data_IF_734554293027
#
_entry.id   IF_734554293027
#
_cell.length_a   1.000
_cell.length_b   1.000
_cell.length_c   1.000
_cell.angle_alpha   90.00
_cell.angle_beta   90.00
_cell.angle_gamma   90.00
#
_symmetry.space_group_name_H-M   'P 1'
#
loop_
_entity.id
_entity.type
_entity.pdbx_description
1 polymer ?
#
# COMPACT_ATOMS: atom_id res chain seq x y z
N UNK A 1 34.67 18.97 -29.32
CA UNK A 1 33.72 18.70 -29.04
C UNK A 1 32.82 18.31 -27.56
N UNK A 2 32.25 19.43 -27.12
CA UNK A 2 31.93 19.59 -25.44
C UNK A 2 30.68 18.27 -25.55
N UNK A 3 31.05 17.36 -24.53
CA UNK A 3 30.13 16.12 -24.43
C UNK A 3 28.85 16.48 -23.96
N UNK A 4 27.89 16.16 -25.17
CA UNK A 4 26.51 16.47 -24.76
C UNK A 4 25.76 15.89 -23.93
N UNK A 5 26.98 14.95 -23.26
CA UNK A 5 26.39 13.76 -22.44
C UNK A 5 25.86 14.44 -20.72
N UNK A 6 26.44 15.63 -20.78
CA UNK A 6 26.89 16.38 -19.52
C UNK A 6 25.25 17.09 -19.33
N UNK A 7 24.77 18.04 -20.25
CA UNK A 7 23.84 19.27 -20.82
C UNK A 7 22.60 18.36 -21.00
N UNK A 8 22.44 16.93 -21.02
CA UNK A 8 21.17 16.49 -21.31
C UNK A 8 20.85 15.67 -19.31
N UNK A 9 21.86 15.00 -19.35
CA UNK A 9 21.56 14.71 -17.99
C UNK A 9 21.48 15.62 -17.04
N UNK A 10 21.70 16.47 -17.14
CA UNK A 10 21.51 17.86 -16.08
C UNK A 10 20.11 18.81 -16.37
N UNK A 11 19.72 18.60 -17.82
CA UNK A 11 18.54 19.26 -18.16
C UNK A 11 17.37 17.86 -18.22
N UNK A 12 17.45 16.65 -17.42
CA UNK A 12 16.52 15.57 -17.22
C UNK A 12 16.21 16.00 -15.57
N UNK A 13 17.41 15.78 -15.00
CA UNK A 13 17.60 16.31 -13.24
C UNK A 13 16.67 17.42 -13.19
N UNK A 14 16.89 18.39 -13.98
CA UNK A 14 16.09 20.09 -13.49
C UNK A 14 14.86 19.29 -14.14
N UNK A 15 14.48 18.66 -15.19
CA UNK A 15 13.30 18.34 -15.63
C UNK A 15 12.29 17.62 -14.50
N UNK A 16 13.19 16.72 -14.12
CA UNK A 16 12.58 16.00 -12.67
C UNK A 16 12.26 17.02 -11.65
N UNK A 17 13.24 17.63 -11.32
CA UNK A 17 13.06 18.47 -9.69
C UNK A 17 11.63 19.49 -10.52
N UNK A 18 11.56 19.72 -11.51
CA UNK A 18 10.19 20.88 -11.94
C UNK A 18 8.77 19.61 -11.65
N UNK A 19 9.04 18.29 -12.54
CA UNK A 19 7.78 17.48 -12.25
C UNK A 19 7.25 17.40 -10.96
N UNK A 20 8.76 16.82 -10.09
CA UNK A 20 8.16 16.35 -8.81
C UNK A 20 7.07 18.14 -7.85
N UNK A 21 7.99 18.86 -7.85
CA UNK A 21 6.98 20.07 -7.42
C UNK A 21 5.65 20.07 -8.00
N UNK A 22 5.25 20.14 -9.23
CA UNK A 22 3.70 19.71 -9.74
C UNK A 22 3.18 18.21 -9.17
N UNK A 23 3.67 17.37 -8.78
CA UNK A 23 2.93 16.19 -8.09
C UNK A 23 2.91 16.49 -6.60
N UNK A 24 3.72 17.26 -6.01
CA UNK A 24 3.35 17.44 -4.74
C UNK A 24 2.53 18.76 -4.61
N UNK A 25 2.34 19.99 -5.36
CA UNK A 25 1.14 20.76 -5.69
C UNK A 25 0.20 20.64 -5.97
N UNK A 26 -0.09 19.08 -6.36
CA UNK A 26 -1.09 18.56 -6.95
C UNK A 26 -2.20 19.05 -6.26
N UNK A 27 -3.60 18.73 -6.51
CA UNK A 27 -4.28 19.60 -7.89
C UNK A 27 -4.02 20.74 -7.36
N UNK A 28 -3.42 21.46 -6.85
CA UNK A 28 -3.53 23.04 -6.83
C UNK A 28 -2.46 23.77 -8.21
N UNK A 29 -2.38 24.70 -8.69
CA UNK A 29 -1.91 25.43 -9.97
C UNK A 29 -0.40 25.85 -9.06
N UNK A 30 0.47 25.92 -9.60
CA UNK A 30 1.79 26.44 -9.57
C UNK A 30 2.55 27.49 -10.59
N UNK A 31 2.79 28.69 -9.58
CA UNK A 31 3.15 29.26 -11.12
C UNK A 31 4.85 29.11 -11.33
N UNK A 32 5.29 29.26 -12.36
CA UNK A 32 6.63 29.21 -12.98
C UNK A 32 7.42 30.29 -11.41
N UNK A 33 7.20 31.01 -10.77
CA UNK A 33 7.98 32.12 -9.76
C UNK A 33 8.20 31.13 -8.50
N UNK A 34 7.11 30.20 -8.16
CA UNK A 34 7.00 29.12 -7.04
C UNK A 34 7.71 28.37 -7.16
N UNK A 35 7.79 27.39 -9.06
CA UNK A 35 8.93 26.41 -9.41
C UNK A 35 10.36 27.04 -8.92
N UNK A 36 10.83 27.84 -9.66
CA UNK A 36 12.17 28.37 -9.41
C UNK A 36 12.93 28.86 -7.95
N UNK A 37 11.93 29.17 -7.08
CA UNK A 37 12.05 29.15 -5.44
C UNK A 37 12.24 28.05 -4.82
N UNK A 38 11.26 26.62 -5.39
CA UNK A 38 11.33 25.65 -4.62
C UNK A 38 12.26 24.51 -5.10
N UNK A 39 12.80 24.72 -6.47
CA UNK A 39 13.73 23.87 -7.12
C UNK A 39 15.28 24.93 -7.11
N UNK A 40 14.88 26.07 -7.10
CA UNK A 40 16.40 26.76 -6.67
C UNK A 40 16.70 26.94 -7.89
N UNK A 41 16.14 26.37 -9.34
CA UNK A 41 16.92 26.79 -10.61
C UNK A 41 16.25 28.21 -11.10
N UNK A 42 17.33 28.79 -11.91
CA UNK A 42 17.26 30.01 -12.24
C UNK A 42 15.45 30.02 -13.14
N UNK A 43 15.34 31.15 -13.48
CA UNK A 43 13.89 32.19 -13.65
C UNK A 43 13.50 31.25 -15.55
N UNK A 44 14.95 31.63 -16.54
CA UNK A 44 15.10 30.89 -17.59
C UNK A 44 14.70 29.44 -17.89
N UNK A 45 15.17 29.06 -17.14
CA UNK A 45 15.27 27.33 -16.83
C UNK A 45 14.35 26.61 -16.76
N UNK A 46 13.62 27.07 -15.28
CA UNK A 46 12.18 26.77 -15.32
C UNK A 46 11.21 26.98 -16.17
N UNK A 47 11.25 28.50 -17.09
CA UNK A 47 10.23 28.37 -18.30
C UNK A 47 10.52 27.34 -19.05
N UNK A 48 11.74 27.45 -19.76
CA UNK A 48 11.66 26.29 -21.03
C UNK A 48 11.61 24.79 -20.18
N UNK A 49 11.36 24.83 -19.09
CA UNK A 49 10.87 22.93 -18.50
C UNK A 49 9.75 23.03 -18.54
N UNK A 50 8.83 24.69 -18.35
CA UNK A 50 7.28 24.18 -17.91
C UNK A 50 6.85 24.09 -19.70
N UNK A 51 7.45 25.35 -20.45
CA UNK A 51 6.86 24.84 -21.68
C UNK A 51 7.25 23.57 -22.34
N UNK A 52 8.68 22.90 -22.08
CA UNK A 52 9.07 21.46 -22.11
C UNK A 52 7.52 20.45 -22.27
N UNK A 53 6.99 20.56 -20.73
CA UNK A 53 5.99 20.03 -20.06
C UNK A 53 4.38 20.22 -20.55
N UNK A 54 4.55 21.74 -20.86
CA UNK A 54 3.39 22.04 -21.60
C UNK A 54 3.26 21.63 -23.03
N UNK A 55 4.15 21.44 -23.81
CA UNK A 55 3.88 21.08 -25.16
C UNK A 55 3.70 19.24 -25.29
N UNK A 56 4.66 18.52 -24.33
CA UNK A 56 4.18 16.98 -23.84
C UNK A 56 3.21 17.29 -23.23
N UNK A 57 2.13 18.00 -23.30
CA UNK A 57 0.62 17.83 -22.22
C UNK A 57 0.95 17.18 -20.97
N UNK A 58 1.87 17.37 -20.13
CA UNK A 58 2.16 17.10 -18.98
C UNK A 58 1.22 18.29 -18.08
N UNK A 59 1.61 19.66 -17.92
CA UNK A 59 1.16 20.52 -17.37
C UNK A 59 -0.09 21.28 -18.52
N UNK A 60 -0.73 21.97 -17.75
CA UNK A 60 -1.54 23.04 -18.59
C UNK A 60 -1.75 24.49 -17.74
N UNK A 61 -1.97 25.65 -18.84
CA UNK A 61 -1.79 26.33 -17.99
C UNK A 61 -3.21 26.85 -17.79
N UNK A 62 -3.36 27.37 -16.46
CA UNK A 62 -4.77 27.47 -15.67
C UNK A 62 -4.70 29.24 -16.22
N UNK A 63 -5.94 29.71 -16.82
CA UNK A 63 -6.60 31.05 -17.07
C UNK A 63 -6.85 31.71 -15.68
N UNK A 64 -5.92 33.01 -15.17
CA UNK A 64 -5.85 33.94 -14.12
C UNK A 64 -7.57 34.08 -13.86
N UNK A 65 -7.98 33.60 -12.69
CA UNK A 65 -9.65 34.86 -12.50
C UNK A 65 -9.50 36.13 -12.68
N UNK A 66 -9.78 36.87 -13.94
CA UNK A 66 -9.59 38.19 -13.40
C UNK A 66 -10.41 38.66 -12.19
N UNK A 67 -10.09 39.43 -11.12
CA UNK A 67 -10.62 40.08 -10.31
C UNK A 67 -10.41 41.72 -10.45
N UNK A 68 -11.48 42.00 -10.77
CA UNK A 68 -11.44 43.76 -10.88
C UNK A 68 -10.30 44.18 -9.85
N UNK A 69 -9.17 45.25 -9.99
CA UNK A 69 -8.98 45.89 -9.12
C UNK A 69 -7.75 45.68 -8.99
N UNK A 70 -6.85 44.83 -9.23
CA UNK A 70 -5.51 43.91 -9.71
C UNK A 70 -4.54 45.19 -9.95
N UNK A 71 -3.72 45.76 -9.93
CA UNK A 71 -2.58 46.65 -10.84
C UNK A 71 -1.22 45.08 -10.54
N UNK A 72 -1.10 44.88 -12.38
CA UNK A 72 -0.19 43.76 -12.15
C UNK A 72 -0.89 42.49 -12.97
N UNK A 73 0.08 41.75 -14.12
CA UNK A 73 -0.34 41.02 -14.76
C UNK A 73 0.12 39.65 -13.75
N UNK A 74 -1.21 38.76 -13.04
CA UNK A 74 -0.78 38.27 -12.42
C UNK A 74 -0.14 36.62 -13.32
N UNK A 75 1.50 36.57 -12.38
CA UNK A 75 1.69 35.00 -12.89
C UNK A 75 1.17 34.23 -13.47
N UNK A 76 1.12 33.70 -15.09
CA UNK A 76 -0.50 32.93 -14.95
C UNK A 76 0.51 31.08 -14.18
N UNK A 77 -0.50 30.29 -13.56
CA UNK A 77 -0.12 29.30 -12.62
C UNK A 77 -0.16 28.31 -13.97
N UNK A 78 0.63 27.08 -13.57
CA UNK A 78 -0.12 25.98 -14.43
C UNK A 78 -0.43 24.76 -13.10
N UNK A 79 -1.21 23.58 -13.95
CA UNK A 79 -1.20 22.86 -12.99
C UNK A 79 -1.46 21.25 -13.63
N UNK A 80 -0.76 20.18 -13.38
CA UNK A 80 -0.84 19.08 -13.95
C UNK A 80 -1.95 18.39 -14.49
N UNK A 81 -2.01 17.90 -15.41
CA UNK A 81 -2.99 17.21 -16.44
C UNK A 81 -2.99 15.81 -15.79
N UNK A 82 -4.06 15.45 -15.32
CA UNK A 82 -4.10 14.19 -14.43
C UNK A 82 -3.91 12.88 -15.42
N UNK A 83 -4.88 13.08 -16.22
CA UNK A 83 -4.65 11.90 -17.35
C UNK A 83 -3.47 11.76 -18.24
N UNK A 84 -2.21 12.67 -18.02
CA UNK A 84 -1.10 12.33 -19.00
C UNK A 84 0.07 11.67 -18.87
N UNK A 85 -0.55 10.91 -17.69
CA UNK A 85 -0.15 9.78 -17.75
C UNK A 85 -0.88 8.87 -16.59
N UNK A 86 -1.34 7.57 -16.95
CA UNK A 86 -2.27 6.69 -16.40
C UNK A 86 -1.07 5.42 -15.97
N UNK A 87 -1.58 5.04 -14.47
CA UNK A 87 -0.57 3.64 -13.35
C UNK A 87 -1.84 2.68 -13.60
N UNK A 88 -1.73 1.69 -13.18
CA UNK A 88 -2.38 0.44 -13.07
C UNK A 88 -1.73 -0.16 -11.65
N UNK A 89 -2.67 -0.30 -10.62
CA UNK A 89 -2.44 -0.82 -9.45
C UNK A 89 -2.97 -2.23 -9.26
N UNK A 90 -3.16 -3.29 -8.76
CA UNK A 90 -3.00 -4.74 -8.32
C UNK A 90 -3.03 -5.00 -6.79
N UNK A 91 -4.19 -5.59 -6.72
CA UNK A 91 -4.09 -6.14 -5.41
C UNK A 91 -4.42 -7.63 -5.51
N UNK A 92 -3.27 -8.49 -5.42
CA UNK A 92 -3.73 -9.75 -5.54
C UNK A 92 -3.64 -11.06 -4.39
N UNK A 93 -5.34 -10.69 -4.09
CA UNK A 93 -5.48 -11.44 -2.50
C UNK A 93 -6.09 -13.28 -2.99
N UNK A 94 -5.52 -13.88 -2.00
CA UNK A 94 -5.97 -15.48 -1.94
C UNK A 94 -7.47 -15.77 -2.54
N UNK A 95 -8.48 -15.21 -2.87
CA UNK A 95 -9.76 -15.19 -3.29
C UNK A 95 -9.84 -14.41 -4.23
N UNK A 96 -9.84 -13.03 -4.72
CA UNK A 96 -9.93 -12.20 -5.38
C UNK A 96 -8.63 -11.40 -5.89
N UNK A 97 -8.83 -10.58 -6.64
CA UNK A 97 -7.99 -9.83 -6.95
C UNK A 97 -8.52 -8.70 -7.79
N UNK A 98 -7.86 -7.36 -7.46
CA UNK A 98 -8.59 -5.91 -7.56
C UNK A 98 -7.41 -5.69 -8.21
N UNK A 99 -7.82 -4.75 -9.62
CA UNK A 99 -7.32 -4.44 -10.95
C UNK A 99 -7.42 -2.98 -10.91
N UNK A 100 -7.22 -1.77 -10.67
CA UNK A 100 -7.37 -0.72 -11.02
C UNK A 100 -6.14 0.21 -12.30
N UNK A 101 -7.14 1.12 -12.85
CA UNK A 101 -6.37 1.91 -13.18
C UNK A 101 -6.33 3.54 -13.00
N UNK A 102 -5.49 4.33 -12.66
CA UNK A 102 -5.87 5.83 -12.25
C UNK A 102 -4.66 6.82 -13.00
N UNK A 103 -5.22 8.20 -12.78
CA UNK A 103 -4.52 9.13 -12.91
C UNK A 103 -3.10 9.64 -12.00
N UNK A 104 -2.61 10.32 -12.75
CA UNK A 104 -1.30 10.89 -11.45
C UNK A 104 -1.99 11.47 -10.16
N UNK A 105 -3.07 11.92 -9.56
CA UNK A 105 -3.60 12.43 -8.78
C UNK A 105 -3.85 11.09 -8.04
N UNK A 106 -4.26 9.92 -8.71
CA UNK A 106 -4.13 8.88 -7.89
C UNK A 106 -5.82 8.55 -7.52
N UNK A 107 -6.51 9.28 -8.65
CA UNK A 107 -7.96 8.85 -8.53
C UNK A 107 -8.26 7.74 -9.28
N UNK A 108 -9.02 6.68 -9.15
CA UNK A 108 -9.04 5.27 -9.61
C UNK A 108 -10.20 5.46 -10.82
N UNK A 109 -9.62 5.54 -11.93
CA UNK A 109 -10.51 6.00 -13.10
C UNK A 109 -11.54 5.21 -13.80
N UNK A 110 -10.84 3.33 -13.49
CA UNK A 110 -11.84 2.34 -13.68
C UNK A 110 -11.36 0.87 -12.71
N UNK A 111 -11.70 0.22 -12.27
CA UNK A 111 -11.76 -0.81 -11.59
C UNK A 111 -12.39 -2.33 -11.83
N UNK A 112 -11.69 -3.46 -11.86
CA UNK A 112 -12.47 -4.46 -11.76
C UNK A 112 -11.71 -5.48 -10.98
N UNK A 113 -12.88 -6.67 -10.17
CA UNK A 113 -12.66 -7.71 -9.76
C UNK A 113 -13.11 -9.12 -9.87
N UNK A 114 -11.73 -9.68 -10.00
CA UNK A 114 -11.93 -10.99 -11.08
C UNK A 114 -11.28 -11.94 -9.48
N UNK A 115 -12.31 -13.26 -10.21
CA UNK A 115 -11.50 -14.15 -8.67
C UNK A 115 -9.95 -14.64 -9.21
N UNK A 116 -9.19 -15.00 -8.24
CA UNK A 116 -7.62 -15.51 -8.26
C UNK A 116 -7.81 -16.78 -8.68
N UNK A 117 -6.89 -17.22 -9.88
CA UNK A 117 -6.65 -18.08 -10.26
C UNK A 117 -5.82 -18.84 -10.10
N UNK A 118 -6.29 -20.30 -10.42
CA UNK A 118 -5.39 -21.22 -9.55
C UNK A 118 -4.52 -21.41 -9.60
N UNK A 119 -3.59 -20.97 -10.56
CA UNK A 119 -2.09 -20.91 -10.42
C UNK A 119 -1.60 -19.68 -10.85
N UNK A 120 -0.13 -19.10 -11.01
CA UNK A 120 0.84 -18.14 -11.36
C UNK A 120 0.53 -16.81 -12.75
N UNK A 121 0.50 -18.24 -13.50
CA UNK A 121 0.50 -17.89 -15.30
C UNK A 121 -1.04 -17.45 -15.36
N UNK A 122 -1.69 -18.41 -15.03
CA UNK A 122 -3.45 -17.79 -14.98
C UNK A 122 -3.99 -16.03 -14.36
N UNK A 123 -3.11 -16.64 -13.49
CA UNK A 123 -3.37 -15.15 -12.38
C UNK A 123 -3.04 -13.98 -13.46
N UNK A 124 -1.51 -14.18 -13.83
CA UNK A 124 -1.01 -12.68 -14.86
C UNK A 124 -2.21 -12.83 -16.22
N UNK A 125 -2.26 -13.80 -16.79
CA UNK A 125 -2.98 -13.85 -17.77
C UNK A 125 -4.54 -12.65 -17.12
N UNK A 126 -4.71 -12.95 -16.45
CA UNK A 126 -6.23 -12.75 -16.13
C UNK A 126 -5.91 -11.08 -15.60
N UNK A 127 -4.91 -10.65 -14.54
CA UNK A 127 -4.26 -9.39 -14.50
C UNK A 127 -4.41 -8.65 -16.14
N UNK A 128 -3.16 -8.85 -16.95
CA UNK A 128 -2.99 -8.48 -18.13
C UNK A 128 -4.49 -8.37 -18.98
N UNK A 129 -5.04 -9.01 -18.77
CA UNK A 129 -6.48 -9.01 -20.16
C UNK A 129 -7.39 -8.21 -18.83
N UNK A 130 -7.36 -7.87 -17.90
CA UNK A 130 -8.02 -7.12 -17.38
C UNK A 130 -7.76 -5.69 -17.24
N UNK A 131 -6.24 -5.69 -17.04
CA UNK A 131 -5.82 -3.86 -17.39
C UNK A 131 -5.66 -3.38 -19.00
N UNK A 132 -5.55 -4.39 -19.71
CA UNK A 132 -5.85 -4.09 -21.21
C UNK A 132 -7.62 -3.58 -21.63
N UNK A 133 -8.64 -4.00 -20.53
CA UNK A 133 -9.74 -3.85 -20.83
C UNK A 133 -10.47 -2.54 -20.43
N UNK A 134 -9.67 -2.29 -19.28
CA UNK A 134 -10.29 -1.15 -18.72
C UNK A 134 -9.53 -0.33 -19.33
N UNK A 135 -8.25 -0.20 -19.55
CA UNK A 135 -7.33 1.06 -20.41
C UNK A 135 -8.16 1.19 -22.09
N UNK A 136 -8.87 0.32 -22.50
CA UNK A 136 -9.72 0.42 -23.65
C UNK A 136 -11.16 0.85 -23.56
N UNK A 137 -11.85 0.82 -22.32
CA UNK A 137 -12.48 1.43 -21.86
C UNK A 137 -12.72 3.00 -21.54
N UNK A 138 -11.70 3.56 -21.41
CA UNK A 138 -10.99 4.66 -20.74
C UNK A 138 -11.13 5.64 -22.13
N UNK A 139 -10.66 4.71 -23.39
CA UNK A 139 -10.62 5.44 -24.51
C UNK A 139 -9.35 5.75 -25.39
N UNK A 140 -8.75 5.84 -26.45
CA UNK A 140 -7.57 6.06 -27.00
C UNK A 140 -7.46 7.41 -26.62
N UNK A 141 -5.57 7.06 -26.73
CA UNK A 141 -4.73 7.95 -26.80
C UNK A 141 -3.96 8.09 -25.30
N UNK A 142 -4.52 7.48 -24.34
CA UNK A 142 -4.34 7.86 -22.76
C UNK A 142 -3.51 6.76 -23.43
N UNK A 143 -1.75 6.99 -21.76
CA UNK A 143 -0.47 6.13 -21.68
C UNK A 143 -0.03 5.18 -20.39
N UNK A 144 -0.48 4.23 -20.35
CA UNK A 144 0.55 3.38 -19.02
C UNK A 144 1.50 3.43 -18.87
N UNK A 145 2.22 3.68 -17.96
CA UNK A 145 3.19 4.72 -17.71
C UNK A 145 4.30 3.22 -16.77
N UNK A 146 3.46 3.00 -16.15
CA UNK A 146 3.77 1.89 -14.73
C UNK A 146 2.62 1.42 -14.04
N UNK A 147 3.26 -0.12 -13.47
CA UNK A 147 2.47 -0.79 -12.41
C UNK A 147 2.87 -1.21 -11.08
N UNK A 148 2.11 -1.15 -10.57
CA UNK A 148 2.32 -2.37 -9.08
C UNK A 148 1.38 -3.38 -8.82
N UNK A 149 1.54 -4.32 -8.80
CA UNK A 149 1.54 -5.61 -7.74
C UNK A 149 1.71 -6.19 -6.87
N UNK A 150 0.43 -5.85 -5.73
CA UNK A 150 0.54 -6.50 -4.01
C UNK A 150 0.34 -8.17 -4.41
N UNK A 151 1.08 -8.43 -3.73
CA UNK A 151 1.10 -10.13 -3.74
C UNK A 151 0.92 -10.30 -2.03
N UNK A 152 0.54 -11.40 -2.00
CA UNK A 152 0.87 -12.30 -0.28
C UNK A 152 2.10 -12.67 -0.67
N UNK A 153 2.99 -12.63 0.34
CA UNK A 153 3.90 -13.22 0.41
C UNK A 153 5.28 -12.74 0.22
N UNK A 154 6.58 -12.87 0.14
CA UNK A 154 7.92 -11.94 0.27
C UNK A 154 8.28 -11.86 -1.16
N UNK A 155 8.53 -10.88 -1.49
CA UNK A 155 9.29 -11.14 -2.99
C UNK A 155 10.60 -11.11 -3.12
N UNK A 156 11.29 -11.84 -4.21
CA UNK A 156 12.47 -11.64 -4.14
C UNK A 156 12.67 -11.14 -5.18
N UNK A 157 13.53 -9.65 -5.28
CA UNK A 157 14.29 -9.40 -6.89
C UNK A 157 14.76 -9.99 -7.79
N UNK A 158 15.42 -10.52 -6.72
CA UNK A 158 17.02 -11.64 -7.49
C UNK A 158 17.08 -12.74 -6.68
N UNK A 159 16.59 -13.91 -7.19
CA UNK A 159 15.98 -14.06 -8.09
C UNK A 159 14.73 -13.70 -8.29
N UNK A 160 13.70 -13.37 -9.78
CA UNK A 160 12.63 -12.75 -9.68
C UNK A 160 11.58 -13.52 -9.53
N UNK A 161 11.02 -13.56 -8.02
CA UNK A 161 9.83 -14.64 -7.55
C UNK A 161 9.30 -14.05 -6.45
N UNK A 162 8.25 -15.12 -6.16
CA UNK A 162 7.44 -14.54 -4.77
C UNK A 162 7.58 -15.86 -3.81
N UNK A 163 8.15 -15.76 -2.38
CA UNK A 163 8.04 -16.93 -2.01
C UNK A 163 7.08 -16.49 -0.83
N UNK A 164 6.80 -17.85 0.39
CA UNK A 164 5.96 -17.67 1.34
C UNK A 164 4.74 -17.53 1.36
N UNK A 165 4.34 -17.59 -0.30
CA UNK A 165 2.57 -17.65 -0.72
C UNK A 165 1.96 -19.01 -1.01
N UNK A 166 1.56 -19.35 -0.02
CA UNK A 166 1.43 -20.59 -0.03
C UNK A 166 -0.29 -20.84 -1.10
N UNK A 167 -0.76 -19.84 -0.75
CA UNK A 167 -2.33 -19.44 -1.72
C UNK A 167 -2.54 -19.03 -3.15
N UNK A 168 -0.95 -19.28 -3.30
CA UNK A 168 -0.67 -18.99 -5.24
C UNK A 168 0.11 -19.82 -5.71
N UNK A 169 0.00 -20.95 -5.60
CA UNK A 169 0.62 -22.02 -6.27
C UNK A 169 1.19 -21.13 -8.32
N UNK A 170 2.62 -21.70 -8.18
CA UNK A 170 3.69 -21.74 -9.76
C UNK A 170 4.23 -20.07 -8.92
N UNK A 171 3.74 -19.27 -8.08
CA UNK A 171 4.73 -17.53 -8.28
C UNK A 171 6.23 -18.15 -7.56
N UNK A 172 6.76 -18.97 -7.12
CA UNK A 172 8.03 -19.34 -6.88
C UNK A 172 8.88 -19.54 -8.03
N UNK A 173 8.13 -19.82 -9.37
CA UNK A 173 8.67 -20.49 -10.63
C UNK A 173 8.77 -19.31 -11.68
N UNK A 174 7.76 -18.57 -11.38
CA UNK A 174 7.50 -17.49 -12.42
C UNK A 174 8.48 -16.36 -12.01
N UNK A 175 9.02 -15.50 -12.94
CA UNK A 175 9.76 -13.83 -12.62
C UNK A 175 8.39 -13.18 -13.30
N UNK A 176 7.48 -13.05 -12.19
CA UNK A 176 6.60 -12.31 -12.34
C UNK A 176 6.31 -10.67 -12.42
N UNK A 177 7.91 -10.12 -12.21
CA UNK A 177 7.95 -8.88 -12.65
C UNK A 177 8.22 -8.62 -13.77
N UNK A 178 9.19 -9.53 -14.31
CA UNK A 178 9.62 -9.46 -16.21
C UNK A 178 8.51 -9.69 -16.68
N UNK A 179 7.34 -11.01 -16.53
CA UNK A 179 6.57 -11.64 -17.09
C UNK A 179 5.44 -9.94 -17.61
N UNK A 180 4.91 -9.29 -16.11
CA UNK A 180 4.13 -8.40 -16.06
C UNK A 180 4.69 -7.36 -17.08
N UNK A 181 5.87 -7.18 -16.64
CA UNK A 181 6.80 -5.91 -16.88
C UNK A 181 6.32 -5.67 -19.16
N UNK A 182 6.38 -7.08 -19.53
CA UNK A 182 6.60 -7.13 -21.33
C UNK A 182 5.32 -7.20 -21.78
N UNK A 183 4.18 -7.55 -20.87
CA UNK A 183 3.17 -7.63 -20.99
C UNK A 183 2.25 -6.56 -21.21
N UNK A 184 2.64 -5.86 -20.04
CA UNK A 184 1.65 -4.64 -20.20
C UNK A 184 2.88 -3.51 -20.91
N UNK A 185 3.65 -3.80 -21.30
CA UNK A 185 5.12 -2.65 -21.90
C UNK A 185 5.49 -1.64 -21.25
N UNK A 186 5.30 -1.45 -20.05
CA UNK A 186 5.76 -0.36 -18.75
C UNK A 186 6.40 -1.47 -17.94
N UNK A 187 7.07 -0.67 -16.88
CA UNK A 187 7.81 -1.11 -15.89
C UNK A 187 6.65 -1.36 -14.40
N UNK A 188 6.64 -2.52 -14.16
CA UNK A 188 6.16 -3.27 -13.08
C UNK A 188 6.90 -3.32 -11.79
N UNK A 189 6.78 -3.06 -10.71
CA UNK A 189 6.78 -2.83 -9.25
C UNK A 189 6.03 -4.39 -8.74
N UNK A 190 6.85 -5.43 -8.36
CA UNK A 190 5.93 -6.12 -7.35
C UNK A 190 6.26 -6.24 -5.65
N UNK A 191 5.33 -5.84 -4.73
CA UNK A 191 5.39 -5.86 -3.40
C UNK A 191 4.61 -6.78 -2.50
N UNK A 192 4.80 -6.67 -1.42
CA UNK A 192 4.02 -7.70 -0.53
C UNK A 192 3.23 -6.52 -0.36
N UNK A 193 1.60 -7.33 -0.06
CA UNK A 193 0.03 -6.95 0.33
C UNK A 193 0.25 -5.86 1.34
N UNK A 194 0.64 -6.32 2.42
CA UNK A 194 0.94 -5.51 4.23
C UNK A 194 1.65 -4.47 3.11
N UNK A 195 2.77 -4.66 3.17
CA UNK A 195 3.76 -3.30 2.61
C UNK A 195 3.07 -2.03 1.87
N UNK A 196 2.38 -2.74 0.82
CA UNK A 196 1.35 -1.68 0.26
C UNK A 196 0.29 -1.36 1.19
N UNK A 197 -0.27 -1.62 1.92
CA UNK A 197 -1.46 -1.16 2.50
C UNK A 197 -0.90 0.13 3.58
N UNK A 198 0.68 -0.33 4.47
CA UNK A 198 1.33 0.59 4.82
C UNK A 198 1.64 1.72 4.37
N UNK A 199 1.67 1.85 2.51
CA UNK A 199 2.20 3.25 2.22
C UNK A 199 1.08 3.48 1.95
N UNK A 200 -0.62 2.89 1.79
CA UNK A 200 -1.49 4.19 1.49
C UNK A 200 -1.79 4.29 2.51
N UNK A 201 -1.07 3.83 3.89
CA UNK A 201 -2.05 4.21 5.27
C UNK A 201 -1.13 6.01 5.73
N UNK A 202 0.20 5.82 5.10
CA UNK A 202 0.95 6.49 5.12
C UNK A 202 0.65 7.77 4.88
N UNK A 203 0.10 7.79 3.27
CA UNK A 203 -0.26 9.14 2.65
C UNK A 203 -1.51 9.05 2.50
N UNK A 204 -2.58 8.60 3.57
CA UNK A 204 -4.08 8.94 4.40
C UNK A 204 -3.93 9.70 5.48
N UNK A 205 -2.65 9.41 6.31
CA UNK A 205 -2.13 10.27 7.40
C UNK A 205 -1.83 11.80 7.37
N UNK A 206 -1.88 12.06 5.69
CA UNK A 206 -0.90 13.53 5.92
C UNK A 206 -0.06 13.89 6.89
N UNK A 207 0.77 12.99 7.28
CA UNK A 207 1.99 13.57 8.29
C UNK A 207 3.15 13.82 7.36
N UNK A 208 3.43 15.14 6.63
CA UNK A 208 4.70 14.87 5.91
C UNK A 208 6.33 14.82 6.88
N UNK A 209 5.91 15.26 8.35
CA UNK A 209 6.51 14.50 9.11
C UNK A 209 7.45 13.70 9.23
N UNK A 210 7.13 12.47 8.76
CA UNK A 210 7.64 10.75 9.00
C UNK A 210 7.62 10.50 9.82
N UNK A 211 5.93 10.22 10.56
CA UNK A 211 5.77 8.97 11.44
C UNK A 211 6.36 7.74 11.17
N UNK A 212 6.92 6.97 12.46
CA UNK A 212 7.58 6.06 12.59
C UNK A 212 6.10 5.30 12.82
N UNK A 213 5.48 4.05 11.86
CA UNK A 213 4.60 4.05 12.16
C UNK A 213 4.73 2.04 11.70
N UNK A 214 3.72 1.20 12.35
CA UNK A 214 3.46 0.27 11.93
C UNK A 214 2.17 -0.37 11.50
N UNK A 215 2.07 -0.88 10.22
CA UNK A 215 0.47 -1.41 9.69
C UNK A 215 0.34 -2.56 10.11
N UNK A 216 -0.44 -3.36 10.52
CA UNK A 216 -0.81 -4.87 11.08
C UNK A 216 -2.01 -5.31 9.84
N UNK A 217 -2.15 -6.20 9.75
CA UNK A 217 -2.72 -6.76 8.89
C UNK A 217 -3.33 -8.17 9.69
N UNK A 218 -4.48 -8.16 10.27
CA UNK A 218 -4.86 -9.25 10.29
C UNK A 218 -6.44 -9.62 9.78
N UNK A 219 -6.08 -11.39 9.05
CA UNK A 219 -7.27 -11.55 8.04
C UNK A 219 -7.38 -12.91 8.34
N UNK A 220 -6.90 -13.55 6.62
CA UNK A 220 -6.41 -14.95 7.13
C UNK A 220 -5.28 -15.34 7.55
N UNK A 221 -4.45 -14.25 7.37
CA UNK A 221 -3.13 -14.64 7.85
C UNK A 221 -2.90 -13.43 8.42
N UNK A 222 -1.79 -13.19 9.07
CA UNK A 222 -0.75 -12.10 9.44
C UNK A 222 0.60 -11.65 9.16
N UNK A 223 0.46 -10.02 8.53
CA UNK A 223 1.22 -9.63 8.40
C UNK A 223 1.50 -8.63 9.16
N UNK A 224 2.56 -7.62 8.28
CA UNK A 224 3.24 -5.91 9.27
C UNK A 224 3.96 -5.20 8.11
N UNK A 225 3.59 -4.14 7.86
CA UNK A 225 4.74 -2.68 7.29
C UNK A 225 4.78 -1.88 8.19
N UNK A 226 6.36 -2.01 8.02
CA UNK A 226 7.21 -0.76 8.88
C UNK A 226 7.52 0.55 8.13
N UNK A 227 7.18 1.70 8.28
CA UNK A 227 7.14 2.74 7.70
C UNK A 227 8.05 3.71 8.99
N UNK A 228 9.62 3.90 8.35
CA UNK A 228 10.40 4.45 9.83
C UNK A 228 11.03 5.30 8.78
N UNK A 229 10.69 6.71 9.51
CA UNK A 229 11.69 8.22 8.40
C UNK A 229 10.49 8.19 7.22
N UNK A 230 9.26 7.96 7.80
CA UNK A 230 7.97 8.26 5.92
C UNK A 230 8.18 7.24 5.03
N UNK A 231 9.42 6.33 5.28
CA UNK A 231 10.02 5.31 4.25
C UNK A 231 9.33 3.54 4.71
N UNK A 232 9.18 2.98 3.45
CA UNK A 232 8.75 1.45 3.99
C UNK A 232 10.10 0.94 4.33
N UNK A 233 10.20 0.46 5.32
CA UNK A 233 11.15 -0.88 5.52
C UNK A 233 10.81 -2.29 5.05
N UNK A 234 11.73 -2.62 4.10
CA UNK A 234 11.71 -3.99 3.78
C UNK A 234 12.67 -5.04 4.32
N UNK A 235 13.69 -4.53 5.47
CA UNK A 235 14.81 -4.82 5.65
C UNK A 235 16.12 -5.64 4.74
N UNK A 236 16.76 -6.54 5.20
CA UNK A 236 17.98 -6.73 4.05
C UNK A 236 17.39 -8.25 2.96
N UNK A 237 16.58 -8.17 3.29
CA UNK A 237 16.08 -9.65 2.57
C UNK A 237 14.19 -9.57 2.06
N UNK A 238 13.84 -8.55 2.40
CA UNK A 238 12.50 -8.06 1.99
C UNK A 238 11.14 -8.74 2.57
N UNK A 239 11.99 -9.28 4.03
CA UNK A 239 10.84 -10.08 4.97
C UNK A 239 10.80 -9.22 6.43
N UNK A 240 11.47 -8.07 6.22
CA UNK A 240 10.64 -7.49 7.06
C UNK A 240 9.22 -6.99 7.49
N UNK A 241 8.58 -7.42 8.84
CA UNK A 241 7.26 -7.46 9.00
C UNK A 241 6.34 -9.21 8.67
N UNK A 242 7.18 -10.26 8.40
CA UNK A 242 6.45 -11.34 8.44
C UNK A 242 6.44 -11.76 10.60
N UNK A 243 5.39 -10.80 10.60
CA UNK A 243 4.53 -10.81 12.11
C UNK A 243 4.16 -12.30 12.08
N UNK A 244 3.76 -12.86 11.13
CA UNK A 244 2.38 -13.78 11.53
C UNK A 244 3.44 -15.56 11.73
N UNK A 245 4.68 -15.33 11.31
CA UNK A 245 5.75 -16.16 11.86
C UNK A 245 6.59 -16.37 12.39
N UNK A 246 5.97 -15.29 13.97
CA UNK A 246 7.18 -15.23 15.27
C UNK A 246 6.53 -16.91 16.06
N UNK A 247 7.28 -17.57 16.55
CA UNK A 247 7.13 -18.32 17.85
C UNK A 247 6.74 -17.87 18.65
N UNK A 248 5.46 -18.56 19.05
CA UNK A 248 4.14 -17.69 20.38
C UNK A 248 4.47 -19.47 21.57
N UNK A 249 5.00 -20.08 21.35
CA UNK A 249 5.00 -21.32 21.95
C UNK A 249 5.17 -20.97 23.70
N UNK A 250 5.47 -20.37 23.81
CA UNK A 250 5.13 -19.55 25.40
C UNK A 250 4.25 -18.58 25.64
N UNK A 251 3.40 -18.60 25.12
CA UNK A 251 2.16 -17.25 25.39
C UNK A 251 0.53 -18.05 25.60
N UNK A 252 0.75 -19.56 24.72
CA UNK A 252 -0.19 -20.43 25.04
C UNK A 252 0.16 -21.34 25.36
N UNK A 253 -0.57 -21.85 26.64
CA UNK A 253 -0.31 -22.77 27.55
C UNK A 253 -0.52 -24.29 26.47
N UNK A 254 -0.45 -24.59 25.20
CA UNK A 254 -0.26 -25.65 24.16
C UNK A 254 1.01 -26.46 24.09
N UNK A 255 0.78 -27.33 24.54
CA UNK A 255 1.88 -28.75 24.74
C UNK A 255 1.85 -29.41 23.06
N UNK A 256 1.68 -28.70 22.59
CA UNK A 256 1.16 -29.68 20.69
C UNK A 256 2.62 -28.87 19.64
N UNK A 257 3.54 -28.25 20.71
CA UNK A 257 4.59 -28.38 19.41
C UNK A 257 4.27 -26.78 18.79
N UNK A 258 5.52 -26.37 17.43
CA UNK A 258 5.80 -24.70 17.84
C UNK A 258 4.16 -23.90 17.35
N UNK A 259 3.53 -22.98 17.95
CA UNK A 259 2.72 -22.33 17.57
C UNK A 259 2.99 -20.64 17.44
N UNK A 260 3.00 -20.49 16.05
CA UNK A 260 3.20 -19.08 15.71
C UNK A 260 1.89 -18.36 15.90
N UNK A 261 2.01 -16.87 15.53
CA UNK A 261 1.05 -15.57 15.72
C UNK A 261 0.21 -15.77 15.39
N UNK A 262 0.22 -16.28 13.62
CA UNK A 262 -0.80 -16.79 12.72
C UNK A 262 -1.73 -17.78 13.37
N UNK A 263 -1.14 -19.02 13.96
CA UNK A 263 -1.84 -19.80 14.32
C UNK A 263 -3.14 -19.57 15.87
N UNK A 264 -2.81 -18.05 16.58
CA UNK A 264 -3.08 -17.63 17.27
C UNK A 264 -4.52 -16.63 17.40
N UNK A 265 -3.89 -15.79 16.35
CA UNK A 265 -4.58 -14.56 16.25
C UNK A 265 -5.40 -14.46 14.45
N UNK A 266 -4.93 -15.40 13.65
CA UNK A 266 -5.27 -15.28 12.54
C UNK A 266 -6.95 -15.44 12.54
N UNK A 267 -8.20 -15.01 11.78
CA UNK A 267 -9.35 -15.38 11.40
C UNK A 267 -9.60 -16.79 11.24
N UNK A 268 -8.71 -17.56 11.09
CA UNK A 268 -9.00 -19.17 11.12
C UNK A 268 -8.58 -19.33 12.27
N UNK A 269 -7.61 -18.78 12.77
CA UNK A 269 -7.31 -19.51 14.25
C UNK A 269 -8.44 -18.91 15.92
N UNK A 270 -8.63 -17.84 15.18
CA UNK A 270 -9.95 -17.16 16.09
C UNK A 270 -11.12 -18.42 16.21
N UNK A 271 -11.60 -18.65 15.09
CA UNK A 271 -13.01 -19.72 14.83
C UNK A 271 -12.68 -20.76 15.04
N UNK A 272 -11.06 -21.71 14.89
CA UNK A 272 -10.72 -22.93 15.28
C UNK A 272 -11.10 -23.09 17.33
N UNK A 273 -10.48 -21.80 17.60
CA UNK A 273 -10.50 -21.78 19.30
C UNK A 273 -11.94 -21.53 19.65
N UNK A 274 -12.69 -20.85 18.95
CA UNK A 274 -14.18 -20.77 19.03
C UNK A 274 -14.68 -21.72 19.39
N UNK A 275 -14.61 -22.66 17.94
CA UNK A 275 -15.47 -23.79 18.13
C UNK A 275 -14.50 -25.08 18.95
N UNK A 276 -13.07 -25.04 19.49
CA UNK A 276 -12.85 -25.67 20.76
C UNK A 276 -13.29 -25.46 22.26
N UNK A 277 -13.67 -23.93 22.17
CA UNK A 277 -14.00 -23.63 23.36
C UNK A 277 -15.77 -24.54 23.14
N UNK A 278 -16.35 -24.07 22.28
CA UNK A 278 -17.91 -24.61 22.64
C UNK A 278 -17.90 -26.53 22.64
N UNK A 279 -16.76 -26.99 21.84
CA UNK A 279 -17.04 -28.75 22.09
C UNK A 279 -16.38 -28.99 23.79
N UNK A 280 -15.89 -27.99 24.56
CA UNK A 280 -15.33 -28.02 25.91
C UNK A 280 -16.30 -27.66 26.96
N UNK A 281 -17.64 -27.46 26.04
CA UNK A 281 -18.59 -26.72 27.34
C UNK A 281 -18.81 -25.03 27.69
N UNK A 282 -18.07 -24.63 27.30
CA UNK A 282 -18.00 -23.20 27.11
C UNK A 282 -19.68 -22.55 26.92
N UNK A 283 -20.18 -22.07 27.40
CA UNK A 283 -21.49 -21.29 27.13
C UNK A 283 -21.53 -20.66 26.04
N UNK A 284 -22.12 -20.63 24.97
CA UNK A 284 -22.14 -19.83 23.80
C UNK A 284 -24.00 -19.79 23.12
N UNK A 285 -24.02 -18.54 22.49
CA UNK A 285 -25.63 -18.67 21.90
C UNK A 285 -25.44 -18.73 20.47
N UNK A 286 -24.24 -18.44 19.81
CA UNK A 286 -23.81 -18.55 18.77
C UNK A 286 -23.69 -20.24 17.79
N UNK A 287 -23.78 -20.41 16.62
CA UNK A 287 -23.54 -21.77 16.00
C UNK A 287 -22.29 -21.89 16.40
N UNK A 288 -21.89 -23.32 15.82
CA UNK A 288 -20.01 -23.68 16.46
C UNK A 288 -19.60 -23.09 14.68
N UNK A 289 -20.30 -22.54 13.79
CA UNK A 289 -19.29 -22.16 12.76
C UNK A 289 -19.44 -20.87 12.19
N UNK A 290 -20.10 -20.09 13.49
CA UNK A 290 -19.82 -18.76 13.43
C UNK A 290 -18.64 -18.27 12.60
N UNK A 291 -18.98 -16.86 11.85
CA UNK A 291 -18.26 -16.14 11.44
C UNK A 291 -17.05 -15.41 12.30
N UNK A 292 -16.33 -14.52 12.02
CA UNK A 292 -15.63 -14.17 13.09
C UNK A 292 -16.01 -12.86 13.91
N UNK A 293 -16.77 -12.19 13.11
CA UNK A 293 -17.17 -10.96 13.12
C UNK A 293 -18.37 -11.18 14.07
N UNK A 294 -19.09 -12.24 13.92
CA UNK A 294 -20.09 -12.34 14.85
C UNK A 294 -19.47 -12.93 16.54
N UNK A 295 -18.52 -13.54 16.40
CA UNK A 295 -17.64 -14.09 17.44
C UNK A 295 -17.53 -13.17 17.92
N UNK A 296 -16.68 -12.17 17.84
CA UNK A 296 -15.79 -10.60 17.93
C UNK A 296 -17.47 -9.90 18.95
N UNK A 297 -18.43 -9.82 18.29
CA UNK A 297 -20.12 -9.04 18.92
C UNK A 297 -20.64 -9.62 20.14
N UNK A 298 -20.17 -11.23 19.88
CA UNK A 298 -20.53 -12.07 21.12
C UNK A 298 -19.76 -12.10 22.32
N UNK A 299 -18.77 -11.73 21.91
CA UNK A 299 -17.42 -11.31 23.10
C UNK A 299 -17.64 -10.20 23.73
N UNK A 300 -18.04 -9.56 23.03
CA UNK A 300 -18.17 -7.92 23.42
C UNK A 300 -19.13 -7.82 24.40
N UNK A 301 -20.47 -8.77 24.18
CA UNK A 301 -21.43 -9.14 24.79
C UNK A 301 -21.84 -9.93 26.47
N UNK A 302 -20.69 -10.57 26.64
CA UNK A 302 -20.14 -11.64 27.49
C UNK A 302 -20.48 -13.65 27.19
N UNK A 303 -20.45 -13.47 25.74
CA UNK A 303 -20.48 -14.83 25.33
C UNK A 303 -19.03 -15.75 26.20
N UNK A 304 -19.32 -16.61 26.71
CA UNK A 304 -18.08 -17.00 27.36
C UNK A 304 -16.87 -18.17 26.05
N UNK A 305 -17.53 -18.50 25.42
CA UNK A 305 -16.65 -19.60 24.68
C UNK A 305 -15.91 -18.47 23.56
N UNK A 306 -16.80 -17.04 22.70
CA UNK A 306 -16.65 -15.73 22.10
C UNK A 306 -15.11 -15.30 22.32
N UNK A 307 -15.68 -15.18 24.02
CA UNK A 307 -14.37 -13.95 25.03
C UNK A 307 -12.98 -15.44 25.30
N UNK A 308 -12.94 -16.57 25.05
CA UNK A 308 -11.82 -17.35 25.21
C UNK A 308 -11.12 -17.43 24.18
N UNK A 309 -11.76 -17.25 23.17
CA UNK A 309 -11.21 -17.50 21.36
C UNK A 309 -10.66 -16.23 21.43
N UNK A 310 -11.37 -15.06 21.62
CA UNK A 310 -10.71 -13.25 21.43
C UNK A 310 -9.46 -13.17 22.36
N UNK A 311 -10.02 -13.91 23.57
CA UNK A 311 -8.63 -13.58 25.00
C UNK A 311 -7.46 -13.97 24.21
N UNK A 312 -7.62 -15.24 23.83
CA UNK A 312 -6.17 -15.75 23.20
C UNK A 312 -5.66 -15.16 22.13
N UNK A 313 -6.76 -15.06 21.39
CA UNK A 313 -5.91 -14.02 20.12
C UNK A 313 -5.42 -12.29 20.74
N UNK A 314 -6.08 -12.06 21.00
CA UNK A 314 -5.43 -10.54 21.73
C UNK A 314 -4.13 -10.66 22.83
N UNK A 315 -4.12 -11.75 23.42
CA UNK A 315 -3.10 -12.21 24.36
C UNK A 315 -1.85 -12.01 22.99
N UNK A 316 -1.98 -12.82 22.15
CA UNK A 316 -0.88 -13.30 21.24
C UNK A 316 -0.65 -11.66 20.33
N UNK A 317 -1.14 -11.20 19.98
CA UNK A 317 -0.78 -10.09 19.40
C UNK A 317 -0.96 -8.86 20.04
N UNK A 318 -1.38 -8.74 21.60
CA UNK A 318 -0.57 -7.74 22.52
C UNK A 318 0.96 -7.82 22.69
N UNK A 319 1.59 -9.26 23.06
CA UNK A 319 2.60 -9.56 23.48
C UNK A 319 3.52 -9.23 21.80
N UNK A 320 2.95 -9.41 20.61
CA UNK A 320 3.73 -9.20 19.15
C UNK A 320 3.99 -7.44 19.46
N UNK A 321 2.97 -6.73 19.49
CA UNK A 321 2.88 -5.55 19.66
C UNK A 321 4.19 -4.90 20.76
N UNK A 322 4.27 -5.70 21.75
CA UNK A 322 5.11 -4.92 22.46
C UNK A 322 6.92 -5.70 22.07
N UNK A 323 6.56 -6.40 21.55
CA UNK A 323 8.20 -6.82 20.99
C UNK A 323 8.10 -5.90 19.99
N UNK A 324 7.40 -5.52 19.30
CA UNK A 324 7.84 -4.83 17.98
C UNK A 324 7.65 -3.17 18.64
N UNK A 325 7.45 -2.88 19.79
CA UNK A 325 7.58 -1.68 20.42
C UNK A 325 8.92 -1.32 20.96
N UNK A 326 9.58 -2.34 21.66
CA UNK A 326 10.53 -2.54 22.40
C UNK A 326 11.85 -2.32 20.88
N UNK A 327 11.75 -3.13 19.65
CA UNK A 327 12.67 -2.97 18.37
C UNK A 327 12.88 -1.91 17.53
N UNK A 328 11.45 -1.04 17.15
CA UNK A 328 11.15 -0.48 16.51
C UNK A 328 10.54 1.61 16.84
N UNK A 329 9.73 1.40 18.41
CA UNK A 329 9.36 2.02 18.84
C UNK A 329 8.40 3.30 18.46
N UNK A 330 7.59 2.31 17.44
CA UNK A 330 6.79 3.04 16.49
C UNK A 330 5.77 3.92 17.16
N UNK A 331 5.49 5.31 17.18
CA UNK A 331 4.57 6.31 17.35
C UNK A 331 3.14 5.64 17.74
N UNK A 332 3.08 4.76 16.40
CA UNK A 332 1.19 4.27 16.02
C UNK A 332 1.23 2.75 15.33
N UNK A 333 -0.07 2.15 15.82
CA UNK A 333 0.14 0.82 15.08
C UNK A 333 -1.21 0.93 14.69
N UNK A 334 -0.85 1.15 13.53
CA UNK A 334 -2.39 0.67 12.37
C UNK A 334 -2.99 -0.46 12.16
N UNK A 335 -3.98 -1.26 12.53
CA UNK A 335 -4.52 -2.44 12.11
C UNK A 335 -5.75 -2.09 11.08
N UNK A 336 -4.97 -3.32 10.51
CA UNK A 336 -5.97 -3.52 9.07
C UNK A 336 -6.43 -4.73 9.18
N UNK A 337 -7.41 -5.51 7.96
CA UNK A 337 -7.46 -6.64 7.23
C UNK A 337 -8.95 -6.92 7.91
N UNK A 338 -9.61 -8.35 8.03
CA UNK A 338 -11.08 -8.34 8.56
C UNK A 338 -10.90 -8.43 9.89
N UNK A 339 -9.96 -8.97 10.52
CA UNK A 339 -10.20 -9.18 12.09
C UNK A 339 -9.74 -7.47 12.59
N UNK A 340 -8.26 -7.17 11.91
CA UNK A 340 -7.91 -5.97 12.73
C UNK A 340 -8.81 -4.72 13.08
N UNK A 341 -9.15 -4.38 11.62
CA UNK A 341 -9.98 -3.40 11.49
C UNK A 341 -11.41 -3.32 12.46
N UNK A 342 -11.68 -4.67 13.09
CA UNK A 342 -12.64 -4.52 13.87
C UNK A 342 -12.10 -4.07 15.60
N UNK A 343 -13.30 -2.69 16.03
CA UNK A 343 -12.93 -2.09 16.82
C UNK A 343 -13.05 -3.12 18.23
N UNK A 344 -13.60 -3.86 18.27
CA UNK A 344 -13.77 -4.87 19.95
C UNK A 344 -12.14 -5.78 19.63
N UNK A 345 -12.02 -6.26 18.99
CA UNK A 345 -10.11 -7.04 18.55
C UNK A 345 -9.14 -5.93 18.81
N UNK A 346 -9.35 -4.39 18.66
CA UNK A 346 -8.53 -3.44 18.63
C UNK A 346 -8.31 -2.84 20.39
N UNK A 347 -9.40 -3.01 20.56
CA UNK A 347 -9.76 -2.46 22.23
C UNK A 347 -9.14 -3.76 23.09
N UNK A 348 -9.55 -4.87 22.68
CA UNK A 348 -9.22 -6.00 23.75
C UNK A 348 -7.90 -6.59 23.64
N UNK A 349 -6.97 -5.66 22.45
CA UNK A 349 -5.31 -5.84 22.47
C UNK A 349 -5.11 -4.97 23.24
N UNK A 350 -5.31 -3.69 22.77
CA UNK A 350 -5.07 -2.38 23.79
C UNK A 350 -5.00 -2.41 25.15
N UNK A 351 -6.38 -3.36 26.11
CA UNK A 351 -6.92 -3.67 27.06
C UNK A 351 -5.38 -4.47 27.74
N UNK A 352 -5.02 -5.55 26.68
CA UNK A 352 -3.73 -6.31 27.32
C UNK A 352 -2.06 -5.43 27.12
N UNK A 353 -1.96 -4.95 26.13
CA UNK A 353 -0.95 -3.90 26.00
C UNK A 353 -0.66 -3.03 26.63
N UNK A 354 -1.04 -2.61 27.25
CA UNK A 354 -1.35 -1.41 28.99
C UNK A 354 -0.84 -2.52 30.11
N UNK A 355 -0.71 -3.96 29.75
CA UNK A 355 -0.28 -4.59 31.10
C UNK A 355 1.62 -4.77 30.80
N UNK A 356 1.73 -4.67 29.31
CA UNK A 356 2.99 -5.02 28.86
C UNK A 356 4.10 -4.01 28.57
N UNK A 357 3.40 -2.47 28.29
CA UNK A 357 4.18 -1.09 28.18
C UNK A 357 3.85 -0.67 29.26
N UNK A 358 5.02 0.55 29.77
CA UNK A 358 4.72 1.44 29.79
C UNK A 358 4.34 2.95 29.60
N UNK A 359 4.65 2.59 28.25
CA UNK A 359 4.56 3.82 27.02
C UNK A 359 3.83 2.57 26.26
N UNK A 360 2.53 3.01 25.24
CA UNK A 360 2.06 2.62 24.51
C UNK A 360 1.95 2.89 23.21
N UNK A 361 1.93 2.48 22.03
CA UNK A 361 2.17 2.91 20.48
C UNK A 361 0.34 3.73 20.82
N UNK A 362 0.24 4.58 20.17
CA UNK A 362 -1.43 4.69 19.75
C UNK A 362 -2.32 3.36 19.02
N UNK A 363 -3.21 2.60 19.33
CA UNK A 363 -3.55 1.64 18.11
C UNK A 363 -4.99 2.28 17.38
N UNK A 364 -4.72 2.70 16.28
CA UNK A 364 -5.64 2.79 15.47
C UNK A 364 -6.31 1.47 14.45
N UNK A 365 -7.59 1.62 14.08
CA UNK A 365 -7.96 0.69 12.81
C UNK A 365 -8.18 1.54 11.70
N UNK A 366 -7.77 0.64 10.43
CA UNK A 366 -7.46 1.63 9.21
C UNK A 366 -8.47 2.42 9.00
N UNK A 367 -8.43 3.12 8.17
CA UNK A 367 -9.94 3.91 7.36
C UNK A 367 -9.38 3.45 6.30
N UNK A 368 -8.74 2.71 6.03
CA UNK A 368 -8.83 2.48 4.37
C UNK A 368 -9.43 1.23 4.17
N UNK A 369 -9.75 0.14 5.13
CA UNK A 369 -9.90 -0.96 5.02
C UNK A 369 -9.45 -2.20 3.94
N UNK A 370 -10.73 -2.99 3.62
CA UNK A 370 -9.52 -4.01 2.55
C UNK A 370 -9.48 -3.45 1.51
N UNK A 371 -9.02 -1.88 0.74
CA UNK A 371 -8.69 -0.97 -0.09
C UNK A 371 -7.39 -0.56 0.14
N UNK A 372 -6.86 -1.21 1.34
CA UNK A 372 -5.62 -0.31 1.82
C UNK A 372 -3.98 -1.01 0.50
N UNK A 373 -4.12 -2.33 1.05
CA UNK A 373 -3.16 -3.02 -0.22
C UNK A 373 -3.19 -2.36 -1.79
N UNK A 374 -4.71 -2.27 -2.16
CA UNK A 374 -4.92 -1.68 -3.51
C UNK A 374 -4.28 -0.14 -3.99
N UNK A 375 -5.04 0.64 -2.72
CA UNK A 375 -4.67 2.22 -2.79
C UNK A 375 -2.88 2.32 -2.62
N UNK A 376 -2.52 1.77 -1.83
CA UNK A 376 -1.13 1.44 -1.83
C UNK A 376 -0.37 0.71 -2.94
N UNK A 377 -0.86 0.06 -4.10
CA UNK A 377 -0.23 -0.32 -5.37
C UNK A 377 -0.42 1.24 -6.38
N UNK A 378 -1.70 1.73 -6.29
CA UNK A 378 -1.78 2.82 -7.19
C UNK A 378 -0.52 3.82 -6.52
N UNK A 379 -0.32 4.34 -5.40
CA UNK A 379 0.55 4.92 -5.23
C UNK A 379 2.30 4.52 -5.06
N UNK A 380 2.50 3.64 -5.15
CA UNK A 380 3.64 2.96 -5.04
C UNK A 380 4.39 2.93 -6.81
N UNK A 381 2.59 2.63 -8.08
CA UNK A 381 2.67 2.87 -9.49
C UNK A 381 3.31 4.57 -9.65
N UNK A 382 2.30 5.23 -8.85
CA UNK A 382 2.82 6.88 -9.01
C UNK A 382 4.38 7.10 -8.76
N UNK A 383 4.37 6.93 -7.93
CA UNK A 383 5.65 7.06 -7.37
C UNK A 383 6.85 6.73 -8.14
N UNK A 384 6.38 5.29 -9.20
CA UNK A 384 7.70 4.86 -10.41
C UNK A 384 7.57 5.86 -11.24
N UNK A 385 6.50 6.44 -11.66
CA UNK A 385 6.29 7.64 -12.53
C UNK A 385 7.20 8.51 -12.67
N UNK A 386 7.68 9.10 -11.09
CA UNK A 386 8.08 10.15 -11.02
C UNK A 386 9.26 10.17 -11.60
N UNK A 387 9.79 8.61 -11.55
CA UNK A 387 11.05 8.52 -12.05
C UNK A 387 11.92 8.42 -12.99
N UNK A 388 10.52 7.79 -13.72
CA UNK A 388 10.56 7.00 -15.42
C UNK A 388 10.16 8.41 -16.92
N UNK A 389 9.35 9.21 -16.25
CA UNK A 389 8.54 9.64 -16.95
C UNK A 389 8.94 11.03 -17.59
N UNK A 390 9.63 11.58 -17.03
CA UNK A 390 10.26 12.97 -17.35
C UNK A 390 11.72 12.70 -18.32
N UNK A 391 11.96 11.37 -17.98
CA UNK A 391 12.97 10.94 -19.20
C UNK A 391 12.34 10.69 -20.50
N UNK A 392 11.43 9.95 -20.72
CA UNK A 392 10.68 9.54 -21.95
C UNK A 392 10.14 10.52 -22.23
N UNK A 393 9.55 11.68 -22.05
CA UNK A 393 8.72 13.18 -22.43
C UNK A 393 9.97 14.24 -22.92
N UNK A 394 10.63 14.07 -21.82
CA UNK A 394 12.24 15.17 -22.28
C UNK A 394 13.22 15.08 -23.34
N UNK A 395 13.20 13.62 -23.55
CA UNK A 395 14.27 12.93 -24.16
C UNK A 395 13.99 13.06 -25.62
N UNK A 396 12.78 13.34 -26.11
CA UNK A 396 12.89 12.80 -27.67
C UNK A 396 13.13 14.12 -28.44
#
# INVERSE_FOLDING_TARGET
MIDGSGSWALRLRNGQAVFDEFMEAAPFPISRATLARRTGLSKPTVSALVSDLEDAGVVSLIPPETSPGRIGRPAAPYALVPDAALVVGVDMGATKVIVGVADLLGRVLAEDRIETASHARAAVDAVVGSTRRLLANLGKGRLLESGCVGVPGVYRPRPDRVEMSPNLPGFADLPIREELSERLGVPVTIENDVNLAAVAEAEAMDDRGGLDFVAISVGTGIGAGLVMDGKLYRGGHGAAGELGSIDMSGVADDRAGRLTLEDLASAPAIRKRFRHAVDNDFPSRLARDAEVSEILLAASSGDEAASEALGIAAEAMASAVAWLSWFSDPARVVFGGGVGSNPIFVDAVRSRLEHCLDETPELVASALGSRAAFMGAISTARASVRTTFVRGRLGR
#
